data_IF_494791297055
#
_entry.id   IF_494791297055
#
_cell.length_a   1.000
_cell.length_b   1.000
_cell.length_c   1.000
_cell.angle_alpha   90.00
_cell.angle_beta   90.00
_cell.angle_gamma   90.00
#
_symmetry.space_group_name_H-M   'P 1'
#
loop_
_entity.id
_entity.type
_entity.pdbx_description
1 polymer ?
#
# COMPACT_ATOMS: atom_id res chain seq x y z
N UNK A 1 2.79 7.22 19.33
CA UNK A 1 2.69 6.70 17.60
C UNK A 1 2.29 5.38 17.30
N UNK A 2 0.72 5.25 17.38
CA UNK A 2 -0.42 4.41 16.77
C UNK A 2 -1.32 4.71 15.98
N UNK A 3 -2.49 3.52 15.72
CA UNK A 3 -3.42 3.93 14.51
C UNK A 3 -3.95 5.07 14.92
N UNK A 4 -4.40 5.19 16.22
CA UNK A 4 -4.95 7.08 16.56
C UNK A 4 -3.99 8.03 16.29
N UNK A 5 -3.03 7.89 16.06
CA UNK A 5 -2.28 8.93 15.72
C UNK A 5 -2.41 9.54 13.83
N UNK A 6 -2.77 8.00 13.44
CA UNK A 6 -2.54 8.08 11.55
C UNK A 6 -3.93 8.39 11.43
N UNK A 7 -5.24 8.24 12.26
CA UNK A 7 -6.31 8.80 12.03
C UNK A 7 -6.49 10.53 12.30
N UNK A 8 -6.07 10.57 13.35
CA UNK A 8 -6.10 12.58 13.50
C UNK A 8 -5.52 12.91 12.59
N UNK A 9 -4.29 12.36 12.03
CA UNK A 9 -3.13 13.05 11.21
C UNK A 9 -4.18 12.91 9.52
N UNK A 10 -4.80 11.91 9.23
CA UNK A 10 -5.74 11.69 8.29
C UNK A 10 -6.91 12.86 8.20
N UNK A 11 -7.23 12.54 9.26
CA UNK A 11 -8.87 13.41 9.69
C UNK A 11 -8.18 15.28 9.33
N UNK A 12 -6.95 15.73 9.93
CA UNK A 12 -6.80 16.77 9.09
C UNK A 12 -6.17 17.23 7.64
N UNK A 13 -5.57 15.99 7.41
CA UNK A 13 -4.94 16.28 5.97
C UNK A 13 -6.29 16.49 4.55
N UNK A 14 -7.02 15.61 5.45
CA UNK A 14 -8.65 15.81 4.72
C UNK A 14 -8.96 17.14 4.84
N UNK A 15 -9.25 17.82 6.21
CA UNK A 15 -9.72 18.85 5.85
C UNK A 15 -8.62 20.07 5.69
N UNK A 16 -7.95 20.13 5.41
CA UNK A 16 -6.87 20.87 4.72
C UNK A 16 -7.29 20.62 3.12
N UNK A 17 -7.54 19.11 2.56
CA UNK A 17 -7.50 19.00 1.28
C UNK A 17 -5.92 18.83 1.00
N UNK A 18 -5.35 18.48 1.44
CA UNK A 18 -3.87 18.48 1.16
C UNK A 18 -3.36 17.26 0.44
N UNK A 19 -3.23 17.77 -0.81
CA UNK A 19 -2.52 16.84 -1.84
C UNK A 19 -1.54 16.43 -1.53
N UNK A 20 -1.37 14.49 -2.03
CA UNK A 20 0.01 13.66 -1.60
C UNK A 20 -0.72 12.58 -1.30
N UNK A 21 0.48 11.51 -1.47
CA UNK A 21 0.70 10.08 -1.70
C UNK A 21 0.48 9.50 -0.28
N UNK A 22 -0.08 10.19 0.76
CA UNK A 22 0.10 10.03 1.90
C UNK A 22 -1.01 8.57 2.39
N UNK A 23 -1.91 8.70 1.65
CA UNK A 23 -3.01 7.85 1.88
C UNK A 23 -2.24 6.61 1.29
N UNK A 24 -2.03 6.72 -0.66
CA UNK A 24 -1.36 5.38 -1.24
C UNK A 24 -0.25 4.70 -0.58
N UNK A 25 0.81 5.82 -0.27
CA UNK A 25 1.88 5.33 0.04
C UNK A 25 1.97 4.73 1.60
N UNK A 26 1.70 5.34 2.48
CA UNK A 26 1.73 5.27 3.73
C UNK A 26 0.54 4.23 4.37
N UNK A 27 -0.62 4.74 4.41
CA UNK A 27 -1.84 3.70 4.76
C UNK A 27 -1.91 2.23 3.78
N UNK A 28 -2.36 2.51 2.26
CA UNK A 28 -2.32 1.42 1.78
C UNK A 28 -0.93 0.41 1.47
N UNK A 29 0.64 1.22 0.92
CA UNK A 29 1.14 0.65 0.73
C UNK A 29 1.92 -0.24 2.04
N UNK A 30 2.17 1.16 3.05
CA UNK A 30 3.36 0.71 4.36
C UNK A 30 2.45 -0.27 5.24
N UNK A 31 1.64 -0.54 5.44
CA UNK A 31 0.46 -1.25 6.38
C UNK A 31 0.85 -2.34 5.53
N UNK A 32 0.83 -2.48 4.60
CA UNK A 32 0.64 -3.94 3.60
C UNK A 32 1.96 -4.49 3.97
N UNK A 33 3.09 -3.71 3.77
CA UNK A 33 4.40 -4.40 3.87
C UNK A 33 4.12 -4.95 5.51
N UNK A 34 3.84 -4.28 6.04
CA UNK A 34 4.10 -3.92 7.99
C UNK A 34 3.19 -4.82 8.17
N UNK A 35 2.02 -5.37 7.90
CA UNK A 35 0.91 -6.74 7.76
C UNK A 35 1.62 -7.96 7.57
N UNK A 36 2.10 -7.96 5.85
CA UNK A 36 2.52 -9.11 5.34
C UNK A 36 3.96 -9.17 4.68
N UNK A 37 4.54 -8.50 4.36
CA UNK A 37 5.92 -8.38 4.26
C UNK A 37 6.49 -9.01 5.44
N UNK A 38 7.57 -10.28 4.60
CA UNK A 38 8.95 -10.21 5.03
C UNK A 38 9.70 -9.56 5.97
N UNK A 39 10.35 -10.04 6.82
CA UNK A 39 11.44 -9.07 7.93
C UNK A 39 12.31 -8.23 7.00
N UNK A 40 12.95 -9.10 5.56
CA UNK A 40 13.41 -8.61 4.54
C UNK A 40 12.86 -7.53 4.11
N UNK A 41 12.06 -7.88 3.34
CA UNK A 41 11.24 -6.69 2.86
C UNK A 41 10.63 -5.35 3.75
N UNK A 42 10.14 -5.38 5.30
CA UNK A 42 9.89 -4.03 5.93
C UNK A 42 11.18 -3.42 6.59
N UNK A 43 12.81 -4.16 6.58
CA UNK A 43 13.59 -3.75 6.89
C UNK A 43 14.08 -2.88 5.30
N UNK A 44 14.09 -3.00 4.23
CA UNK A 44 14.39 -2.34 3.38
C UNK A 44 13.24 -1.57 2.70
N UNK A 45 11.77 -1.54 3.29
CA UNK A 45 10.96 -0.96 2.37
C UNK A 45 10.37 0.20 3.35
N UNK A 46 10.26 -0.16 4.68
CA UNK A 46 9.57 1.05 5.43
C UNK A 46 10.45 2.12 5.97
N UNK A 47 11.46 2.30 5.73
CA UNK A 47 12.23 3.26 6.49
C UNK A 47 11.93 4.03 5.12
N UNK A 48 12.27 3.91 3.83
CA UNK A 48 12.14 4.78 2.69
C UNK A 48 10.79 5.29 2.16
N UNK A 49 9.61 4.54 2.82
CA UNK A 49 8.35 5.04 2.90
C UNK A 49 8.58 6.39 4.15
N UNK A 50 8.89 6.06 5.05
CA UNK A 50 8.99 6.99 6.22
C UNK A 50 9.53 8.27 6.10
N UNK A 51 10.91 7.97 5.63
CA UNK A 51 11.57 9.36 5.00
C UNK A 51 11.26 9.86 4.02
N UNK A 52 10.00 9.43 2.79
CA UNK A 52 9.49 9.78 1.94
C UNK A 52 10.42 9.60 0.30
N UNK A 53 11.30 8.88 0.75
CA UNK A 53 11.98 8.56 -0.72
C UNK A 53 11.53 7.73 -1.78
N UNK A 54 10.57 6.58 -1.12
CA UNK A 54 9.78 5.50 -1.82
C UNK A 54 7.88 5.88 -1.88
N UNK A 55 7.58 6.23 -3.00
CA UNK A 55 6.08 6.15 -2.96
C UNK A 55 5.48 4.89 -3.37
N UNK A 56 4.42 4.48 -2.56
CA UNK A 56 4.20 3.14 -3.06
C UNK A 56 2.75 3.16 -3.41
N UNK A 57 1.41 1.87 -3.63
CA UNK A 57 0.33 2.06 -3.50
C UNK A 57 0.26 0.51 -3.87
N UNK A 58 -1.43 0.53 -3.07
CA UNK A 58 -1.81 -1.07 -3.86
C UNK A 58 -2.75 -1.32 -4.84
N UNK A 59 -2.09 -1.69 -5.75
CA UNK A 59 -2.71 -1.81 -7.20
C UNK A 59 -3.64 -3.15 -7.38
N UNK A 60 -4.74 -3.08 -6.62
CA UNK A 60 -5.33 -3.97 -6.56
C UNK A 60 -6.90 -4.39 -7.30
N UNK A 61 -7.59 -2.95 -7.52
CA UNK A 61 -8.82 -2.56 -8.47
C UNK A 61 -8.62 -2.89 -9.83
N UNK A 62 -9.44 -3.48 -10.43
CA UNK A 62 -9.36 -3.87 -11.81
C UNK A 62 -10.93 -3.41 -12.39
N UNK A 63 -11.16 -3.09 -13.75
CA UNK A 63 -12.15 -3.01 -14.35
C UNK A 63 -13.73 -3.71 -13.61
N UNK A 64 -13.48 -4.92 -13.78
CA UNK A 64 -14.71 -6.27 -13.05
C UNK A 64 -15.14 -6.13 -11.96
N UNK A 65 -13.94 -5.81 -11.04
CA UNK A 65 -14.24 -5.73 -9.94
C UNK A 65 -15.45 -5.00 -9.07
N UNK A 66 -16.16 -5.54 -8.55
CA UNK A 66 -17.18 -4.74 -7.59
C UNK A 66 -17.38 -4.96 -6.20
N UNK A 67 -17.40 -4.18 -5.20
CA UNK A 67 -17.75 -4.37 -3.83
C UNK A 67 -16.56 -5.63 -3.08
N UNK A 68 -15.01 -4.80 -3.69
CA UNK A 68 -14.17 -5.36 -3.39
C UNK A 68 -13.93 -6.60 -3.19
N UNK A 69 -14.58 -7.70 -4.01
CA UNK A 69 -14.71 -8.68 -4.19
C UNK A 69 -13.71 -9.42 -4.76
N UNK A 70 -12.14 -10.10 -4.03
CA UNK A 70 -11.10 -10.32 -4.80
C UNK A 70 -11.22 -11.78 -5.59
N UNK A 71 -12.69 -12.34 -6.06
CA UNK A 71 -12.86 -13.46 -6.79
C UNK A 71 -12.95 -12.94 -8.42
N UNK A 72 -13.04 -11.37 -8.30
CA UNK A 72 -13.14 -10.84 -9.46
C UNK A 72 -11.83 -10.13 -10.07
N UNK A 73 -10.71 -10.38 -9.49
CA UNK A 73 -9.32 -10.41 -9.76
C UNK A 73 -8.86 -11.21 -11.21
N UNK A 74 -8.80 -10.94 -12.53
CA UNK A 74 -8.10 -11.53 -13.87
C UNK A 74 -6.86 -11.62 -13.73
N UNK A 75 -5.90 -10.41 -13.34
CA UNK A 75 -4.62 -10.39 -13.58
C UNK A 75 -3.55 -11.73 -12.52
N UNK A 76 -3.14 -12.49 -13.40
CA UNK A 76 -2.40 -13.76 -13.37
C UNK A 76 -0.98 -13.29 -13.28
N UNK A 77 -0.44 -13.66 -12.18
CA UNK A 77 1.08 -14.18 -12.08
C UNK A 77 1.47 -15.55 -12.30
N UNK A 78 2.13 -15.78 -13.21
CA UNK A 78 2.83 -16.92 -14.08
C UNK A 78 4.29 -16.66 -12.89
N UNK A 79 4.24 -17.92 -12.58
CA UNK A 79 5.84 -17.76 -11.93
C UNK A 79 7.04 -18.44 -13.22
N UNK A 80 7.68 -18.06 -13.52
CA UNK A 80 9.13 -18.51 -14.14
C UNK A 80 10.44 -18.30 -13.72
N UNK A 81 11.08 -19.52 -13.15
CA UNK A 81 12.15 -19.80 -12.33
C UNK A 81 11.67 -18.89 -10.90
N UNK A 82 13.37 -17.98 -10.67
CA UNK A 82 12.67 -16.97 -9.38
C UNK A 82 12.03 -15.80 -9.50
N UNK A 83 11.41 -15.57 -10.55
CA UNK A 83 10.67 -14.61 -11.09
C UNK A 83 9.11 -14.65 -11.52
N UNK A 84 8.33 -13.87 -11.66
CA UNK A 84 6.67 -14.04 -12.10
C UNK A 84 6.93 -12.94 -13.56
N UNK A 85 5.90 -13.21 -13.90
CA UNK A 85 5.34 -13.03 -15.48
C UNK A 85 3.84 -12.23 -14.82
N UNK A 86 3.24 -11.07 -15.05
CA UNK A 86 2.67 -10.52 -14.80
C UNK A 86 1.26 -9.83 -15.83
#
# INVERSE_FOLDING_TARGET
GGVLDMVTLMEEMGYAALPGPYFSTVILGGCTILAAGSEAQKQEILPKIAEGALRMTLARSEPATTQFNPSLITVKAKAEGDSWVI
#
